data_IF_467756355309
#
_entry.id   IF_467756355309
#
_cell.length_a   1.000
_cell.length_b   1.000
_cell.length_c   1.000
_cell.angle_alpha   90.00
_cell.angle_beta   90.00
_cell.angle_gamma   90.00
#
_symmetry.space_group_name_H-M   'P 1'
#
loop_
_entity.id
_entity.type
_entity.pdbx_description
1 polymer ?
#
# COMPACT_ATOMS: atom_id res chain seq x y z
N UNK A 1 6.14 -3.20 -12.28
CA UNK A 1 5.18 -1.93 -12.20
C UNK A 1 4.56 -1.57 -13.05
N UNK A 2 5.71 -0.85 -13.99
CA UNK A 2 5.57 -0.24 -15.22
C UNK A 2 4.91 -1.06 -16.14
N UNK A 3 5.70 -2.11 -16.59
CA UNK A 3 4.47 -2.91 -17.47
C UNK A 3 3.07 -3.49 -17.24
N UNK A 4 2.86 -3.50 -16.14
CA UNK A 4 1.52 -3.97 -15.73
C UNK A 4 0.58 -2.51 -15.84
N UNK A 5 1.35 -1.48 -15.59
CA UNK A 5 0.37 -0.04 -15.62
C UNK A 5 0.57 0.20 -17.48
N UNK A 6 1.28 -0.34 -18.65
CA UNK A 6 0.97 -0.68 -19.09
C UNK A 6 -0.25 -1.43 -20.13
N UNK A 7 -0.28 -2.41 -19.38
CA UNK A 7 -1.40 -3.36 -19.46
C UNK A 7 -2.64 -2.85 -19.09
N UNK A 8 -3.14 -2.29 -18.31
CA UNK A 8 -4.04 -1.47 -17.29
C UNK A 8 -4.49 -0.58 -18.63
N UNK A 9 -3.55 0.61 -19.15
CA UNK A 9 -4.00 1.38 -20.07
C UNK A 9 -3.97 0.68 -21.80
N UNK A 10 -3.54 -0.24 -21.65
CA UNK A 10 -4.08 -1.73 -23.07
C UNK A 10 -5.01 -1.56 -22.86
N UNK A 11 -5.95 -2.35 -21.67
CA UNK A 11 -6.78 -3.34 -21.34
C UNK A 11 -7.98 -1.60 -21.41
N UNK A 12 -7.94 -0.36 -20.68
CA UNK A 12 -8.92 0.45 -20.61
C UNK A 12 -8.84 1.10 -21.99
N UNK A 13 -7.98 0.93 -22.82
CA UNK A 13 -8.16 1.34 -24.37
C UNK A 13 -8.76 0.19 -25.51
N UNK A 14 -8.87 -1.10 -24.71
CA UNK A 14 -9.20 -1.96 -25.77
C UNK A 14 -11.05 -2.39 -25.94
N UNK A 15 -11.33 -1.83 -23.83
CA UNK A 15 -12.42 -1.91 -23.69
C UNK A 15 -13.53 -0.71 -23.09
N UNK A 16 -14.18 -0.34 -24.20
CA UNK A 16 -15.17 0.87 -24.05
C UNK A 16 -15.84 0.94 -22.64
N UNK A 17 -15.39 2.63 -22.01
CA UNK A 17 -16.17 2.58 -20.99
C UNK A 17 -17.49 1.35 -20.56
N UNK A 18 -18.31 1.82 -21.62
CA UNK A 18 -19.86 1.55 -21.67
C UNK A 18 -20.13 0.11 -21.11
N UNK A 19 -18.93 -0.82 -21.60
CA UNK A 19 -19.02 -2.45 -21.34
C UNK A 19 -18.23 -2.93 -20.16
N UNK A 20 -17.48 -1.73 -19.01
CA UNK A 20 -16.90 -2.00 -17.92
C UNK A 20 -18.24 -2.47 -16.96
N UNK A 21 -17.67 -3.30 -16.05
CA UNK A 21 -18.64 -3.79 -15.03
C UNK A 21 -18.66 -3.05 -14.01
N UNK A 22 -18.32 -1.80 -13.84
CA UNK A 22 -18.26 -0.78 -12.64
C UNK A 22 -17.73 0.34 -13.54
N UNK A 23 -18.51 1.42 -13.04
CA UNK A 23 -17.38 2.74 -13.28
C UNK A 23 -16.10 3.09 -12.31
N UNK A 24 -16.01 2.43 -11.26
CA UNK A 24 -15.18 2.18 -10.68
C UNK A 24 -14.70 1.08 -10.55
N UNK A 25 -13.44 0.12 -11.60
CA UNK A 25 -13.27 -0.78 -11.35
C UNK A 25 -12.13 -1.16 -10.18
N UNK A 26 -11.67 -0.13 -9.41
CA UNK A 26 -10.89 -0.57 -8.05
C UNK A 26 -9.80 -1.76 -8.17
N UNK A 27 -9.28 -1.90 -9.38
CA UNK A 27 -7.98 -2.60 -10.05
C UNK A 27 -7.20 -1.80 -9.04
N UNK A 28 -6.44 -3.24 -8.65
CA UNK A 28 -5.26 -3.14 -7.59
C UNK A 28 -3.63 -3.92 -8.44
N UNK A 29 -2.66 -3.14 -7.90
CA UNK A 29 -1.25 -4.19 -7.81
C UNK A 29 -0.82 -4.45 -6.64
N UNK A 30 -0.63 -5.81 -6.30
CA UNK A 30 0.07 -6.64 -5.42
C UNK A 30 1.42 -6.31 -5.43
N UNK A 31 2.13 -6.10 -4.44
CA UNK A 31 2.72 -5.63 -3.87
C UNK A 31 3.54 -4.11 -3.98
N UNK A 32 3.88 -4.14 -5.00
CA UNK A 32 4.22 -2.64 -5.83
C UNK A 32 5.21 -1.82 -5.43
N UNK A 33 6.58 -3.00 -4.70
CA UNK A 33 7.55 -2.25 -4.16
C UNK A 33 8.47 -1.19 -4.61
N UNK A 34 8.69 -1.55 -5.93
CA UNK A 34 9.39 -0.10 -6.67
C UNK A 34 8.30 0.47 -7.31
N UNK A 35 8.11 1.44 -7.35
CA UNK A 35 7.95 2.98 -7.74
C UNK A 35 8.10 3.98 -8.41
N UNK A 36 9.17 3.87 -9.56
CA UNK A 36 9.81 5.37 -9.83
C UNK A 36 8.63 6.58 -10.01
N UNK A 37 8.78 7.23 -9.95
CA UNK A 37 7.93 8.64 -9.75
C UNK A 37 7.22 8.88 -11.34
N UNK A 38 7.42 8.90 -12.15
CA UNK A 38 7.09 9.31 -13.46
C UNK A 38 5.60 7.83 -12.94
N UNK A 39 5.83 6.76 -12.79
CA UNK A 39 4.73 5.27 -12.82
C UNK A 39 3.81 5.98 -11.59
N UNK A 40 4.37 6.44 -10.31
CA UNK A 40 3.46 6.88 -9.27
C UNK A 40 2.53 7.56 -9.37
N UNK A 41 2.42 8.78 -10.84
CA UNK A 41 1.33 9.77 -11.41
C UNK A 41 0.59 8.35 -12.13
N UNK A 42 1.23 7.55 -12.90
CA UNK A 42 0.21 6.51 -13.46
C UNK A 42 -0.71 6.41 -13.01
N UNK A 43 -0.61 5.69 -11.65
CA UNK A 43 -1.56 5.01 -10.61
C UNK A 43 -2.77 6.15 -10.47
N UNK A 44 -2.03 7.29 -10.48
CA UNK A 44 -3.46 8.60 -9.84
C UNK A 44 -4.38 8.48 -11.07
N UNK A 45 -3.60 8.36 -12.70
CA UNK A 45 -4.39 8.75 -13.64
C UNK A 45 -4.81 7.44 -14.25
N UNK A 46 -4.68 6.36 -14.37
CA UNK A 46 -5.17 4.77 -14.02
C UNK A 46 -6.25 4.45 -12.90
N UNK A 47 -6.17 5.22 -11.75
CA UNK A 47 -7.08 4.69 -11.01
C UNK A 47 -6.86 3.53 -10.46
N UNK A 48 -5.47 2.68 -10.57
CA UNK A 48 -5.10 1.48 -9.84
C UNK A 48 -4.49 1.61 -8.51
N UNK A 49 -5.05 1.45 -7.24
CA UNK A 49 -4.63 1.05 -6.22
C UNK A 49 -3.59 0.22 -5.68
N UNK A 50 -2.50 1.22 -5.10
CA UNK A 50 -1.27 0.17 -4.64
C UNK A 50 -1.77 -1.16 -3.48
N UNK A 51 -1.60 -2.20 -3.75
CA UNK A 51 -2.02 -2.98 -2.31
C UNK A 51 -0.29 -3.53 -1.89
N UNK A 52 -0.12 -3.08 -0.79
CA UNK A 52 1.36 -3.30 -0.33
C UNK A 52 1.63 -3.93 0.78
N UNK A 53 2.53 -4.45 1.34
CA UNK A 53 3.11 -5.24 2.53
C UNK A 53 4.02 -4.49 3.11
N UNK A 54 3.67 -3.70 4.72
CA UNK A 54 4.89 -2.85 5.25
C UNK A 54 5.86 -3.51 5.88
N UNK A 55 5.64 -4.77 5.88
CA UNK A 55 6.63 -5.44 6.76
C UNK A 55 7.79 -6.08 5.46
N UNK A 56 7.30 -6.35 4.45
CA UNK A 56 8.05 -6.36 3.11
C UNK A 56 9.36 -4.94 3.14
N UNK A 57 8.66 -3.89 3.61
CA UNK A 57 9.60 -2.99 3.59
C UNK A 57 11.04 -2.85 4.59
N UNK A 58 10.38 -3.45 5.91
CA UNK A 58 11.53 -3.23 7.02
C UNK A 58 12.48 -4.88 6.97
N UNK A 59 11.40 -5.93 6.28
CA UNK A 59 12.26 -7.67 5.89
C UNK A 59 13.20 -7.41 4.77
N UNK A 60 13.33 -6.42 3.87
CA UNK A 60 14.05 -6.34 2.76
C UNK A 60 14.79 -5.63 3.27
N UNK A 61 15.56 -4.50 4.21
CA UNK A 61 15.94 -3.76 4.75
C UNK A 61 18.00 -4.52 4.41
N UNK A 62 17.49 -5.46 4.49
CA UNK A 62 18.94 -6.53 5.20
C UNK A 62 19.89 -6.48 3.23
N UNK A 63 18.91 -6.84 2.21
CA UNK A 63 19.51 -6.63 1.11
C UNK A 63 18.93 -5.68 -0.16
N UNK A 64 18.05 -4.75 0.16
CA UNK A 64 17.36 -4.29 -1.16
C UNK A 64 18.14 -3.05 -1.06
N UNK A 65 19.43 -2.57 -0.47
CA UNK A 65 20.59 -1.63 -0.46
C UNK A 65 21.79 -2.24 -2.21
N UNK A 66 21.89 -3.64 -1.67
CA UNK A 66 22.91 -4.15 -1.95
C UNK A 66 22.32 -4.25 -3.49
N UNK A 67 20.91 -4.80 -3.85
CA UNK A 67 20.42 -4.84 -5.08
C UNK A 67 19.51 -4.03 -6.09
N UNK A 68 18.98 -2.70 -5.23
CA UNK A 68 18.81 -1.61 -5.86
C UNK A 68 19.63 -0.83 -6.15
N UNK A 69 20.54 -0.37 -5.66
CA UNK A 69 21.54 0.68 -5.28
C UNK A 69 20.83 1.83 -4.90
N UNK A 70 21.49 3.17 -4.27
CA UNK A 70 21.30 4.54 -3.72
C UNK A 70 19.93 5.01 -4.41
N UNK A 71 20.02 5.20 -5.94
CA UNK A 71 19.09 6.22 -6.46
C UNK A 71 17.75 5.06 -6.89
N UNK A 72 17.65 3.60 -6.63
CA UNK A 72 16.32 3.12 -6.91
C UNK A 72 15.76 3.17 -5.20
N UNK A 73 16.22 3.38 -3.94
CA UNK A 73 16.27 3.20 -2.78
C UNK A 73 15.59 3.89 -2.54
N UNK A 74 15.07 5.47 -3.25
CA UNK A 74 14.54 6.83 -2.96
C UNK A 74 13.21 6.46 -3.36
N UNK A 75 12.71 5.22 -4.33
CA UNK A 75 11.44 4.40 -4.48
C UNK A 75 10.87 3.70 -4.18
N UNK A 76 11.79 3.12 -3.45
CA UNK A 76 11.19 1.92 -2.28
C UNK A 76 10.58 1.78 -1.54
N UNK A 77 9.38 1.05 -1.74
CA UNK A 77 8.38 1.33 -0.59
C UNK A 77 8.13 2.61 -0.26
N UNK A 78 7.53 3.80 -1.74
CA UNK A 78 7.22 5.03 -1.45
C UNK A 78 6.07 5.55 -0.55
N UNK A 79 5.97 4.54 0.81
CA UNK A 79 4.21 4.88 0.65
C UNK A 79 3.33 6.67 1.01
N UNK A 80 4.69 7.20 1.36
CA UNK A 80 4.23 9.27 1.83
C UNK A 80 4.40 9.12 0.47
N UNK A 81 4.92 8.97 -0.06
CA UNK A 81 5.23 9.82 -1.52
C UNK A 81 4.00 9.60 -2.69
N UNK A 82 2.94 7.93 -2.43
CA UNK A 82 1.70 7.75 -2.73
C UNK A 82 0.38 8.44 -2.49
N UNK A 83 0.65 8.56 -0.94
CA UNK A 83 -0.20 9.15 0.39
C UNK A 83 -0.15 10.51 -0.30
N UNK A 84 1.19 11.65 -0.34
CA UNK A 84 0.89 12.57 -1.26
C UNK A 84 0.17 12.69 -2.52
N UNK A 85 -0.15 11.91 -3.12
CA UNK A 85 -1.00 12.14 -4.67
C UNK A 85 -1.82 11.68 -4.37
N UNK A 86 -2.51 11.42 -2.80
CA UNK A 86 -3.88 11.15 -2.79
C UNK A 86 -4.32 9.43 -3.02
N UNK A 87 -3.08 8.92 -3.10
CA UNK A 87 -3.54 7.29 -3.09
C UNK A 87 -3.92 6.85 -1.97
N UNK A 88 -4.53 6.15 -1.85
CA UNK A 88 -5.01 5.21 -1.04
C UNK A 88 -4.14 3.87 -0.74
N UNK A 89 -3.29 3.46 -0.19
CA UNK A 89 -2.62 2.27 -0.27
C UNK A 89 -3.72 1.15 0.71
N UNK A 90 -3.87 -0.20 -0.13
CA UNK A 90 -4.09 -1.35 1.09
C UNK A 90 -3.15 -2.03 1.41
N UNK A 91 -3.34 -1.82 3.01
CA UNK A 91 -1.94 -2.76 3.51
C UNK A 91 -2.49 -4.74 4.10
N UNK A 92 -1.88 -5.21 3.77
CA UNK A 92 -1.93 -6.51 4.48
C UNK A 92 -0.46 -7.49 4.81
N UNK A 93 -0.25 -8.36 4.89
CA UNK A 93 0.95 -9.08 5.27
C UNK A 93 1.21 -9.71 4.26
N UNK A 94 0.34 -10.12 3.73
CA UNK A 94 0.77 -12.05 2.49
C UNK A 94 0.78 -12.88 3.33
N UNK A 95 0.62 -12.95 4.34
CA UNK A 95 0.49 -14.31 5.22
C UNK A 95 -0.17 -15.09 4.50
N UNK A 96 1.04 -16.15 4.43
CA UNK A 96 2.34 -17.03 5.83
C UNK A 96 3.25 -16.23 5.44
N UNK A 97 3.55 -15.60 3.91
CA UNK A 97 4.82 -14.99 3.62
C UNK A 97 5.70 -14.25 4.99
N UNK A 98 4.71 -13.47 5.87
CA UNK A 98 5.14 -12.44 7.03
C UNK A 98 4.29 -13.49 8.36
N UNK A 99 4.30 -13.07 9.31
CA UNK A 99 4.00 -13.41 10.75
C UNK A 99 2.09 -13.24 10.66
N UNK A 100 1.62 -12.36 9.79
CA UNK A 100 0.51 -11.77 9.80
C UNK A 100 -0.11 -11.27 11.10
N UNK A 101 0.53 -10.86 12.15
CA UNK A 101 0.47 -9.99 12.85
C UNK A 101 0.11 -8.26 12.26
N UNK A 102 -0.87 -7.42 12.21
CA UNK A 102 -1.37 -6.37 11.80
C UNK A 102 -0.34 -4.88 12.91
N UNK A 103 -0.17 -5.69 14.10
CA UNK A 103 0.74 -4.36 14.70
C UNK A 103 2.11 -4.55 13.90
N UNK A 104 2.68 -5.12 13.51
CA UNK A 104 3.86 -5.47 12.76
C UNK A 104 3.92 -4.57 11.44
N UNK A 105 2.83 -5.06 10.51
CA UNK A 105 2.40 -3.82 9.66
C UNK A 105 1.96 -2.63 9.91
N UNK A 106 1.94 -2.28 10.76
CA UNK A 106 1.33 -0.54 11.63
C UNK A 106 2.84 -0.37 11.92
N UNK A 107 3.61 -0.83 12.57
CA UNK A 107 4.76 -0.75 13.06
C UNK A 107 5.47 -0.57 12.04
N UNK A 108 5.72 -0.84 11.21
CA UNK A 108 6.22 -1.58 9.54
C UNK A 108 6.63 0.01 9.03
N UNK A 109 4.74 0.58 8.85
CA UNK A 109 4.49 1.91 8.12
C UNK A 109 4.78 3.30 8.24
N UNK A 110 4.57 3.45 10.12
CA UNK A 110 5.30 4.14 10.52
C UNK A 110 6.45 4.49 11.04
N UNK A 111 7.37 3.46 11.37
CA UNK A 111 8.58 3.38 11.58
C UNK A 111 9.61 3.40 10.88
N UNK A 112 9.70 2.39 9.72
CA UNK A 112 10.48 1.95 8.44
C UNK A 112 11.55 1.31 9.90
N UNK A 113 11.62 0.77 10.87
CA UNK A 113 12.78 -0.07 11.29
C UNK A 113 12.54 -1.46 11.17
N UNK A 114 13.24 -2.21 11.44
CA UNK A 114 13.64 -3.47 12.22
C UNK A 114 12.68 -3.78 13.28
N UNK A 115 11.98 -4.43 13.79
CA UNK A 115 11.35 -4.99 15.13
C UNK A 115 12.31 -4.98 16.41
N UNK A 116 13.59 -5.15 16.13
CA UNK A 116 14.50 -4.99 17.16
C UNK A 116 15.12 -3.50 17.44
N UNK A 117 14.40 -2.71 16.50
CA UNK A 117 15.15 -1.14 16.28
C UNK A 117 16.13 -1.25 16.03
N UNK A 118 17.08 -1.76 15.49
CA UNK A 118 18.61 -1.37 15.06
C UNK A 118 18.36 -1.01 13.92
N UNK A 119 18.01 -0.76 13.22
CA UNK A 119 17.77 0.35 11.81
C UNK A 119 17.65 1.86 12.41
N UNK A 120 17.89 2.50 13.21
CA UNK A 120 17.28 3.70 13.57
C UNK A 120 18.32 4.78 12.58
N UNK A 121 17.59 5.90 12.17
CA UNK A 121 16.70 6.28 12.58
C UNK A 121 15.34 6.01 12.10
N UNK A 122 15.91 4.63 10.81
CA UNK A 122 14.95 4.12 10.08
C UNK A 122 15.94 4.04 8.52
N UNK A 123 14.99 3.21 7.69
CA UNK A 123 15.54 3.69 5.93
C UNK A 123 14.69 4.42 5.47
N UNK A 124 14.80 5.71 4.78
CA UNK A 124 14.23 7.02 4.11
C UNK A 124 12.99 6.84 4.95
N UNK A 125 13.14 7.76 6.15
CA UNK A 125 12.32 7.48 6.93
C UNK A 125 10.96 8.97 6.55
N UNK A 126 11.12 9.40 5.11
CA UNK A 126 10.42 10.44 4.93
C UNK A 126 9.45 9.84 3.80
N UNK A 127 9.50 8.27 3.81
CA UNK A 127 8.82 7.58 3.20
C UNK A 127 7.73 6.36 4.38
N UNK A 128 7.79 7.08 5.51
CA UNK A 128 7.04 6.72 6.56
C UNK A 128 5.63 7.44 6.62
N UNK A 129 4.60 6.57 6.63
CA UNK A 129 3.17 7.36 6.92
C UNK A 129 3.09 7.74 8.36
N UNK A 130 2.17 8.79 8.62
CA UNK A 130 1.52 9.27 9.72
C UNK A 130 0.48 7.77 10.51
N UNK A 131 0.39 7.84 12.19
CA UNK A 131 -0.38 6.94 12.46
C UNK A 131 -1.66 6.69 11.67
N UNK A 132 -2.37 7.71 12.29
CA UNK A 132 -3.25 7.70 11.34
C UNK A 132 -3.49 7.34 9.65
N UNK A 133 -2.81 7.41 8.80
CA UNK A 133 -2.33 6.96 7.44
C UNK A 133 -2.41 5.77 7.32
N UNK A 134 -1.56 4.82 8.11
CA UNK A 134 -0.85 3.20 8.62
C UNK A 134 -2.37 2.74 9.80
N UNK A 135 -3.22 3.37 9.93
CA UNK A 135 -4.65 2.94 10.37
C UNK A 135 -5.40 3.00 9.14
N UNK A 136 -5.48 4.09 8.29
CA UNK A 136 -6.57 3.63 7.46
C UNK A 136 -6.31 3.01 6.34
N UNK A 137 -5.02 2.63 5.69
CA UNK A 137 -3.98 1.57 5.48
C UNK A 137 -4.58 -0.09 5.92
N UNK A 138 -5.05 -0.33 7.05
CA UNK A 138 -5.30 -1.35 7.49
C UNK A 138 -6.75 -1.39 8.02
N UNK A 139 -7.53 -0.41 7.80
CA UNK A 139 -8.53 -0.94 7.87
C UNK A 139 -9.67 -0.17 7.07
N UNK A 140 -10.22 0.97 6.82
CA UNK A 140 -11.63 1.71 5.90
C UNK A 140 -10.28 1.40 4.72
N UNK A 141 -9.17 1.48 3.81
CA UNK A 141 -8.78 1.43 2.69
C UNK A 141 -8.85 0.11 1.94
N UNK A 142 -8.52 -0.92 2.60
CA UNK A 142 -8.86 -2.12 2.32
C UNK A 142 -10.16 -2.60 2.02
N UNK A 143 -11.19 -2.06 2.75
CA UNK A 143 -12.39 -2.35 2.91
C UNK A 143 -13.01 -1.77 1.62
N UNK A 144 -12.31 -0.49 1.06
CA UNK A 144 -12.89 0.06 0.12
C UNK A 144 -12.03 -0.92 -0.86
N UNK A 145 -11.02 -1.28 -1.14
CA UNK A 145 -10.54 -2.11 -2.35
C UNK A 145 -11.42 -3.43 -2.63
N UNK A 146 -12.10 -3.52 -1.47
CA UNK A 146 -13.07 -4.91 -1.45
C UNK A 146 -14.34 -4.52 -1.57
N UNK A 147 -14.61 -3.43 -1.88
CA UNK A 147 -16.17 -2.82 -2.33
C UNK A 147 -16.84 -3.16 -0.80
N UNK A 148 -16.49 -3.42 0.18
CA UNK A 148 -17.09 -3.56 1.88
C UNK A 148 -16.85 -2.06 2.78
N UNK A 149 -16.47 -0.71 2.14
CA UNK A 149 -16.33 0.13 3.16
C UNK A 149 -17.93 1.07 3.45
N UNK A 150 -19.11 0.05 2.99
CA UNK A 150 -20.10 0.53 3.89
C UNK A 150 -20.50 -0.66 4.57
N UNK A 151 -20.01 -1.78 5.17
CA UNK A 151 -20.13 -2.85 5.81
C UNK A 151 -19.18 -2.70 7.09
N UNK A 152 -17.94 -2.44 6.76
CA UNK A 152 -16.71 -2.78 7.37
C UNK A 152 -15.24 -1.65 7.59
N UNK A 153 -14.47 -1.74 8.17
CA UNK A 153 -13.35 -0.72 7.98
C UNK A 153 -13.47 0.80 8.56
N UNK A 154 -14.45 0.61 9.52
CA UNK A 154 -14.67 2.31 10.22
C UNK A 154 -15.49 1.56 11.44
N UNK A 155 -15.81 2.30 12.44
CA UNK A 155 -16.78 2.49 13.65
C UNK A 155 -18.12 3.64 13.38
N UNK A 156 -18.82 3.34 12.79
CA UNK A 156 -19.87 3.55 12.02
C UNK A 156 -21.40 3.06 12.52
N UNK A 157 -22.37 3.58 12.55
CA UNK A 157 -23.98 2.96 12.88
C UNK A 157 -23.97 2.66 11.64
N UNK A 158 -24.79 1.30 11.59
CA UNK A 158 -25.22 0.30 10.65
C UNK A 158 -23.79 -0.54 10.20
N UNK A 159 -22.63 -0.50 10.36
CA UNK A 159 -21.89 -1.60 10.09
C UNK A 159 -21.25 -2.07 10.68
N UNK A 160 -20.23 -3.22 10.73
CA UNK A 160 -20.70 -4.59 11.96
C UNK A 160 -19.52 -4.14 13.03
N UNK A 161 -20.11 -4.91 13.57
CA UNK A 161 -19.21 -4.26 15.55
C UNK A 161 -17.75 -5.56 14.87
N UNK A 162 -16.58 -5.12 13.95
CA UNK A 162 -15.38 -5.35 14.18
C UNK A 162 -14.82 -4.99 14.47
N UNK A 163 -13.92 -5.08 15.70
CA UNK A 163 -12.88 -4.28 15.83
C UNK A 163 -12.22 -5.34 17.21
N UNK A 164 -11.01 -4.53 17.15
CA UNK A 164 -10.11 -4.92 17.99
C UNK A 164 -9.43 -3.94 19.16
N UNK A 165 -9.86 -4.15 20.15
CA UNK A 165 -9.29 -3.70 20.95
C UNK A 165 -7.95 -3.62 21.80
N UNK A 166 -6.79 -2.28 22.01
CA UNK A 166 -5.37 -2.62 22.40
C UNK A 166 -5.10 -1.73 23.94
N UNK A 167 -3.95 -2.66 24.56
CA UNK A 167 -4.15 -2.32 26.16
C UNK A 167 -2.33 -2.12 25.45
#
# INVERSE_FOLDING_TARGET
VRSLLDWYEEAYAAVPRSQWASEDLRWRMEHAQIIPPPDQQRFVELGVIPSMQPSHGIGDLNFAPDRLGPDRLSYAYPWQALVDRGLMILAGSDAPVEAGDPRIEFYAAVARKRLDGTSSPGWHPELAVSRETALKMLTIWPAHGAFQENLRGSIEVGKYADFTVFN
#
